data_IF_770492295121
#
_entry.id   IF_770492295121
#
_cell.length_a   1.000
_cell.length_b   1.000
_cell.length_c   1.000
_cell.angle_alpha   90.00
_cell.angle_beta   90.00
_cell.angle_gamma   90.00
#
_symmetry.space_group_name_H-M   'P 1'
#
loop_
_entity.id
_entity.type
_entity.pdbx_description
1 polymer ?
#
# COMPACT_ATOMS: atom_id res chain seq x y z
N UNK A 1 -17.76 -6.71 12.89
CA UNK A 1 -17.36 -7.48 13.52
C UNK A 1 -16.40 -8.36 12.58
N UNK A 2 -14.59 -8.51 12.64
CA UNK A 2 -13.68 -9.08 12.46
C UNK A 2 -13.96 -10.56 12.31
N UNK A 3 -12.88 -11.55 11.36
CA UNK A 3 -12.61 -12.83 11.20
C UNK A 3 -11.78 -13.08 12.66
N UNK A 4 -10.93 -12.30 12.96
CA UNK A 4 -10.43 -12.44 14.56
C UNK A 4 -11.19 -12.41 15.36
N UNK A 5 -12.11 -11.28 15.53
CA UNK A 5 -13.06 -11.42 16.67
C UNK A 5 -14.41 -12.61 16.52
N UNK A 6 -14.65 -13.14 15.74
CA UNK A 6 -15.27 -13.95 15.09
C UNK A 6 -14.51 -15.40 16.16
N UNK A 7 -13.43 -15.94 15.32
CA UNK A 7 -12.66 -16.63 15.78
C UNK A 7 -12.43 -16.70 17.42
N UNK A 8 -11.74 -15.63 18.36
CA UNK A 8 -11.77 -15.05 19.23
C UNK A 8 -12.68 -16.04 20.48
N UNK A 9 -14.23 -15.31 20.09
CA UNK A 9 -15.40 -15.66 20.37
C UNK A 9 -15.88 -17.21 20.05
N UNK A 10 -15.71 -17.67 18.68
CA UNK A 10 -15.57 -19.27 18.75
C UNK A 10 -14.92 -20.02 19.51
N UNK A 11 -13.42 -19.48 20.06
CA UNK A 11 -12.60 -20.37 21.03
C UNK A 11 -13.23 -20.08 21.81
N UNK A 12 -14.72 -19.02 22.90
CA UNK A 12 -14.98 -18.96 23.97
C UNK A 12 -16.44 -19.51 24.10
N UNK A 13 -16.73 -20.11 22.66
CA UNK A 13 -18.19 -20.41 23.37
C UNK A 13 -18.31 -22.16 23.46
N UNK A 14 -17.26 -22.43 24.13
CA UNK A 14 -17.17 -23.44 25.21
C UNK A 14 -17.94 -23.85 26.59
N UNK A 15 -18.59 -24.83 26.62
CA UNK A 15 -18.84 -26.17 27.39
C UNK A 15 -20.34 -25.41 27.68
N UNK A 16 -21.29 -26.03 27.48
CA UNK A 16 -22.27 -26.73 28.54
C UNK A 16 -23.48 -26.99 28.17
N UNK A 17 -22.73 -28.61 27.82
CA UNK A 17 -24.22 -29.73 27.81
C UNK A 17 -25.33 -29.39 26.50
N UNK A 18 -25.12 -28.92 25.64
CA UNK A 18 -26.28 -29.42 24.61
C UNK A 18 -26.27 -30.23 24.08
N UNK A 19 -27.06 -31.12 23.52
CA UNK A 19 -26.95 -31.86 22.29
C UNK A 19 -26.68 -31.88 21.02
N UNK A 20 -27.22 -30.61 20.29
CA UNK A 20 -26.86 -30.04 19.04
C UNK A 20 -25.22 -29.27 19.03
N UNK A 21 -24.45 -30.24 19.51
CA UNK A 21 -22.64 -30.19 19.09
C UNK A 21 -22.32 -30.05 18.01
N UNK A 22 -21.97 -28.30 17.34
CA UNK A 22 -21.38 -28.47 16.48
C UNK A 22 -19.71 -28.35 16.92
N UNK A 23 -19.16 -29.30 16.35
CA UNK A 23 -17.86 -29.14 16.72
C UNK A 23 -16.96 -27.95 16.75
N UNK A 24 -16.20 -27.31 17.50
CA UNK A 24 -15.65 -26.32 17.60
C UNK A 24 -15.38 -25.95 16.60
N UNK A 25 -13.95 -27.23 16.15
CA UNK A 25 -13.26 -27.24 15.15
C UNK A 25 -13.92 -26.89 13.80
N UNK A 26 -15.15 -27.65 13.52
CA UNK A 26 -15.60 -27.56 12.02
C UNK A 26 -15.91 -25.81 11.93
N UNK A 27 -16.56 -25.26 13.32
CA UNK A 27 -17.22 -23.56 13.09
C UNK A 27 -15.32 -22.91 12.77
N UNK A 28 -13.97 -23.16 13.63
CA UNK A 28 -12.74 -22.69 13.29
C UNK A 28 -12.52 -22.60 12.40
N UNK A 29 -12.49 -24.04 11.27
CA UNK A 29 -12.04 -24.16 9.85
C UNK A 29 -13.00 -22.92 9.01
N UNK A 30 -14.57 -23.55 8.87
CA UNK A 30 -15.23 -22.74 8.19
C UNK A 30 -14.87 -21.11 8.60
N UNK A 31 -14.55 -20.36 9.58
CA UNK A 31 -14.47 -19.28 9.81
C UNK A 31 -12.87 -18.80 9.36
N UNK A 32 -11.79 -20.02 9.59
CA UNK A 32 -10.82 -19.77 8.61
C UNK A 32 -10.93 -19.42 7.24
N UNK A 33 -12.19 -20.50 6.32
CA UNK A 33 -12.35 -20.25 5.36
C UNK A 33 -13.17 -19.42 4.90
N UNK A 34 -13.45 -18.32 5.57
CA UNK A 34 -13.79 -17.22 5.08
C UNK A 34 -12.79 -15.95 4.19
N UNK A 35 -12.77 -15.57 3.33
CA UNK A 35 -11.91 -14.90 2.35
C UNK A 35 -12.09 -13.76 2.74
N UNK A 36 -10.76 -13.09 3.38
CA UNK A 36 -10.28 -11.94 3.82
C UNK A 36 -10.16 -11.44 2.77
N UNK A 37 -11.36 -9.86 2.54
CA UNK A 37 -11.19 -9.02 1.15
C UNK A 37 -9.96 -8.64 1.21
N UNK A 38 -9.40 -9.07 -0.19
CA UNK A 38 -7.87 -8.64 -0.11
C UNK A 38 -7.66 -7.44 -0.54
N UNK A 39 -6.52 -6.97 0.79
CA UNK A 39 -6.09 -5.64 0.93
C UNK A 39 -5.53 -5.29 -0.58
N UNK A 40 -5.88 -3.66 -0.71
CA UNK A 40 -5.80 -2.91 -2.27
C UNK A 40 -4.26 -2.48 -1.62
N UNK A 41 -3.65 -2.36 -2.82
CA UNK A 41 -2.45 -1.99 -2.50
C UNK A 41 -2.30 -0.53 -3.07
N UNK A 42 -1.57 0.58 -1.55
CA UNK A 42 -1.82 1.96 -1.81
C UNK A 42 0.02 2.81 -2.43
N UNK A 43 0.06 3.45 -3.02
CA UNK A 43 1.56 4.43 -2.65
C UNK A 43 1.48 4.75 -1.70
N UNK A 44 3.20 4.78 -0.93
CA UNK A 44 3.30 5.23 0.39
C UNK A 44 3.30 6.97 0.95
N UNK A 45 3.35 7.24 0.02
CA UNK A 45 2.57 9.15 0.41
C UNK A 45 1.46 8.98 0.84
N UNK A 46 -0.04 8.07 0.28
CA UNK A 46 -0.87 7.86 0.61
C UNK A 46 -1.24 7.33 2.12
N UNK A 47 -0.59 6.24 1.97
CA UNK A 47 -0.49 5.45 3.38
C UNK A 47 -0.10 6.19 4.94
N UNK A 48 1.07 7.22 4.25
CA UNK A 48 1.24 7.84 5.20
C UNK A 48 0.30 8.73 5.78
N UNK A 49 -0.55 9.05 4.61
CA UNK A 49 -1.93 10.29 5.25
C UNK A 49 -2.54 9.74 5.94
N UNK A 50 -3.06 8.55 5.53
CA UNK A 50 -4.16 8.04 6.31
C UNK A 50 -3.60 7.37 7.20
N UNK A 51 -2.49 6.64 7.46
CA UNK A 51 -1.95 6.75 8.70
C UNK A 51 -2.08 7.60 9.99
N UNK A 52 -1.30 9.00 9.55
CA UNK A 52 -1.55 10.21 10.08
C UNK A 52 -2.63 10.69 10.48
N UNK A 53 -3.63 10.71 9.79
CA UNK A 53 -5.42 11.08 10.29
C UNK A 53 -5.80 9.82 10.81
N UNK A 54 -5.96 9.02 10.58
CA UNK A 54 -6.70 7.58 11.52
C UNK A 54 -6.04 7.49 13.22
N UNK A 55 -4.45 7.88 13.32
CA UNK A 55 -4.22 8.49 14.23
C UNK A 55 -4.29 9.35 14.95
N UNK A 56 -4.28 10.71 14.73
CA UNK A 56 -3.61 11.59 15.34
C UNK A 56 -5.12 12.76 14.86
N UNK A 57 -5.71 12.71 13.74
CA UNK A 57 -7.14 13.41 13.53
C UNK A 57 -6.39 14.16 12.34
N UNK A 58 -7.10 15.21 11.80
CA UNK A 58 -6.58 16.25 10.59
C UNK A 58 -7.54 17.80 11.20
N UNK A 59 -6.96 18.92 11.71
CA UNK A 59 -7.68 20.18 12.00
C UNK A 59 -7.19 20.51 10.74
N UNK A 60 -8.12 21.50 10.46
CA UNK A 60 -7.79 22.13 8.87
C UNK A 60 -8.43 23.54 9.38
N UNK A 61 -8.56 24.76 8.44
CA UNK A 61 -9.66 25.95 8.06
C UNK A 61 -10.16 25.75 6.92
N UNK A 62 -11.54 26.07 7.61
CA UNK A 62 -12.33 25.59 6.07
C UNK A 62 -11.92 26.68 4.77
N UNK A 63 -12.94 26.87 4.07
CA UNK A 63 -12.98 28.06 2.69
C UNK A 63 -14.05 29.10 3.20
N UNK A 64 -14.49 28.98 4.28
CA UNK A 64 -15.49 29.60 5.07
C UNK A 64 -14.54 30.12 6.22
N UNK A 65 -13.48 30.12 6.71
CA UNK A 65 -12.61 30.57 7.55
C UNK A 65 -12.61 30.06 9.21
N UNK A 66 -13.54 28.98 9.23
CA UNK A 66 -13.91 28.11 10.14
C UNK A 66 -12.58 27.51 10.55
N UNK A 67 -12.86 26.60 11.93
CA UNK A 67 -11.84 25.23 11.88
C UNK A 67 -12.88 24.26 11.92
N UNK A 68 -12.18 23.68 11.30
CA UNK A 68 -12.85 22.21 10.93
C UNK A 68 -11.77 20.82 11.64
N UNK A 69 -12.04 19.79 11.64
CA UNK A 69 -11.53 18.64 12.12
C UNK A 69 -11.80 17.34 11.43
N UNK A 70 -11.25 16.12 10.80
CA UNK A 70 -11.13 14.76 10.94
C UNK A 70 -10.69 14.64 12.10
N UNK A 71 -11.78 13.38 12.53
CA UNK A 71 -11.42 12.55 13.79
C UNK A 71 -11.09 11.20 13.35
N UNK A 72 -10.26 10.28 14.07
CA UNK A 72 -9.90 9.05 13.44
C UNK A 72 -11.11 8.17 13.11
N UNK A 73 -12.10 8.55 13.99
CA UNK A 73 -13.57 7.10 13.63
C UNK A 73 -14.65 8.04 12.60
N UNK A 74 -14.15 9.10 11.77
CA UNK A 74 -14.55 9.38 10.47
C UNK A 74 -15.33 8.37 9.25
N UNK A 75 -16.08 8.77 8.68
CA UNK A 75 -16.25 7.66 7.57
C UNK A 75 -15.77 8.32 6.61
N UNK A 76 -15.45 7.42 5.57
CA UNK A 76 -14.76 7.90 4.35
C UNK A 76 -15.23 9.03 3.46
N UNK A 77 -16.57 9.06 3.15
CA UNK A 77 -17.21 9.62 2.73
C UNK A 77 -17.01 11.45 3.14
N UNK A 78 -17.09 11.56 4.51
CA UNK A 78 -16.78 12.92 4.90
C UNK A 78 -15.28 13.44 4.69
N UNK A 79 -14.61 12.40 4.76
CA UNK A 79 -12.75 12.52 4.52
C UNK A 79 -13.08 12.93 3.04
N UNK A 80 -13.50 12.16 2.06
CA UNK A 80 -13.24 12.60 0.80
C UNK A 80 -13.91 14.02 0.27
N UNK A 81 -14.49 14.58 1.31
CA UNK A 81 -16.04 15.32 1.50
C UNK A 81 -14.80 16.61 1.20
N UNK A 82 -14.23 16.49 2.20
CA UNK A 82 -13.10 17.29 2.80
C UNK A 82 -11.69 17.14 1.96
N UNK A 83 -11.33 16.87 1.32
CA UNK A 83 -10.29 16.72 0.45
C UNK A 83 -10.67 17.19 -0.93
N UNK A 84 -11.97 17.08 -1.07
CA UNK A 84 -12.36 18.06 -2.39
C UNK A 84 -12.82 18.86 -2.67
N UNK A 85 -13.48 19.17 -1.84
CA UNK A 85 -14.10 20.60 -1.42
C UNK A 85 -12.98 21.54 -0.54
N UNK A 86 -12.45 21.32 -0.08
CA UNK A 86 -11.75 21.93 1.20
C UNK A 86 -9.89 22.28 0.84
N UNK A 87 -9.63 21.02 -0.08
CA UNK A 87 -8.34 21.43 -0.52
C UNK A 87 -7.50 20.79 0.60
N UNK A 88 -7.96 19.96 1.75
CA UNK A 88 -7.23 19.72 2.79
C UNK A 88 -5.46 18.68 2.52
N UNK A 89 -5.12 18.07 1.06
CA UNK A 89 -4.36 17.52 0.92
C UNK A 89 -3.28 18.07 -0.20
N UNK A 90 -2.24 17.62 -0.28
CA UNK A 90 -1.59 18.56 -1.27
C UNK A 90 -1.84 17.70 -2.60
N UNK A 91 -1.58 18.70 -3.60
CA UNK A 91 -2.20 18.09 -5.30
C UNK A 91 -1.74 16.59 -5.56
N UNK A 92 -0.65 16.29 -5.22
CA UNK A 92 -0.11 14.71 -5.44
C UNK A 92 -0.95 13.76 -4.64
N UNK A 93 -1.46 13.76 -3.50
CA UNK A 93 -2.35 12.83 -2.92
C UNK A 93 -3.72 13.16 -3.19
N UNK A 94 -3.84 14.46 -3.56
CA UNK A 94 -5.80 15.09 -4.51
C UNK A 94 -5.58 14.16 -6.19
N UNK A 95 -4.68 14.17 -6.44
CA UNK A 95 -4.88 13.73 -7.70
C UNK A 95 -5.18 12.18 -8.12
N UNK A 96 -4.04 11.67 -7.13
CA UNK A 96 -3.90 10.25 -6.90
C UNK A 96 -5.29 9.41 -6.17
N UNK A 97 -6.23 10.75 -5.38
CA UNK A 97 -7.49 9.74 -4.77
C UNK A 97 -8.55 10.10 -5.80
N UNK A 98 -8.71 11.30 -7.13
CA UNK A 98 -9.17 11.44 -7.94
C UNK A 98 -8.88 10.25 -9.10
N UNK A 99 -8.57 9.43 -9.34
CA UNK A 99 -8.07 8.20 -10.10
C UNK A 99 -8.52 7.09 -9.63
N UNK A 100 -8.30 6.95 -8.49
CA UNK A 100 -8.25 6.01 -7.44
C UNK A 100 -9.00 5.82 -6.64
N UNK A 101 -10.56 6.31 -6.56
CA UNK A 101 -11.45 6.99 -5.52
C UNK A 101 -12.14 5.54 -4.81
N UNK A 102 -12.35 4.23 -5.05
CA UNK A 102 -12.63 2.60 -4.86
C UNK A 102 -11.34 2.49 -4.13
N UNK A 103 -10.34 2.52 -4.33
CA UNK A 103 -8.86 2.08 -3.56
C UNK A 103 -8.83 2.73 -2.85
N UNK A 104 -9.02 3.98 -2.73
CA UNK A 104 -9.20 5.13 -1.62
C UNK A 104 -10.31 4.74 -0.57
N UNK A 105 -11.30 4.42 -0.68
CA UNK A 105 -12.22 4.20 0.01
C UNK A 105 -12.14 2.62 0.63
N UNK A 106 -11.58 1.49 -0.17
CA UNK A 106 -11.20 0.19 0.26
C UNK A 106 -10.09 0.74 1.17
N UNK A 107 -9.20 1.31 1.04
CA UNK A 107 -8.05 1.49 1.62
C UNK A 107 -8.23 1.73 3.73
N UNK A 108 -9.11 3.03 3.45
CA UNK A 108 -9.98 3.66 4.74
C UNK A 108 -10.60 2.63 5.41
N UNK A 109 -11.43 1.55 4.81
CA UNK A 109 -12.25 0.62 5.80
C UNK A 109 -11.88 -0.46 5.94
N UNK A 110 -11.22 -0.77 5.11
CA UNK A 110 -10.53 -2.88 5.31
C UNK A 110 -9.04 -2.43 5.26
N UNK A 111 -8.20 -1.69 5.31
CA UNK A 111 -6.67 -1.33 5.56
C UNK A 111 -6.82 -2.28 3.79
N UNK A 112 -4.47 -1.48 3.84
CA UNK A 112 -3.92 -1.61 3.01
C UNK A 112 -2.86 -2.28 3.21
N UNK A 113 -1.95 -2.44 1.81
CA UNK A 113 -0.84 -2.57 2.17
C UNK A 113 -0.18 -1.78 1.09
N UNK A 114 1.19 -1.13 1.58
CA UNK A 114 1.98 -0.39 1.05
C UNK A 114 2.54 -0.31 -0.20
N UNK A 115 2.20 -0.21 -1.54
CA UNK A 115 3.09 -0.53 -2.58
C UNK A 115 4.77 -0.52 -2.73
N UNK A 116 5.45 -1.65 -2.95
CA UNK A 116 6.87 -1.83 -2.83
C UNK A 116 7.59 -0.84 -3.33
N UNK A 117 7.89 0.25 -3.63
CA UNK A 117 8.74 0.54 -4.47
C UNK A 117 10.22 0.26 -4.71
N UNK A 118 10.57 0.04 -6.42
CA UNK A 118 11.37 -0.52 -6.35
C UNK A 118 12.67 0.14 -7.48
N UNK A 119 13.67 0.33 -7.23
CA UNK A 119 14.62 1.14 -7.78
C UNK A 119 15.49 0.35 -8.98
N UNK A 120 15.63 1.11 -10.07
CA UNK A 120 16.52 0.33 -11.19
C UNK A 120 17.71 1.21 -11.38
N UNK A 121 18.54 0.87 -11.71
CA UNK A 121 20.36 1.81 -12.44
C UNK A 121 20.18 1.78 -13.99
N UNK A 122 20.28 3.15 -14.47
CA UNK A 122 19.91 3.22 -15.86
C UNK A 122 20.94 4.49 -16.00
N UNK A 123 21.47 4.55 -17.25
CA UNK A 123 22.52 5.83 -18.08
C UNK A 123 21.28 7.19 -17.88
N UNK A 124 19.92 6.54 -17.90
CA UNK A 124 18.93 7.68 -18.01
C UNK A 124 18.15 7.88 -19.65
N UNK A 125 19.02 7.09 -20.63
CA UNK A 125 18.31 6.86 -21.66
C UNK A 125 17.39 5.64 -22.08
N UNK A 126 18.67 4.27 -22.53
CA UNK A 126 18.29 3.01 -22.85
C UNK A 126 18.13 2.09 -22.78
N UNK A 127 19.96 2.25 -21.50
CA UNK A 127 20.15 1.05 -20.73
C UNK A 127 20.04 1.39 -19.26
N UNK A 128 20.15 -0.52 -19.30
CA UNK A 128 19.58 -0.49 -17.35
C UNK A 128 20.30 -1.68 -17.12
N UNK A 129 20.90 -1.82 -15.31
CA UNK A 129 21.56 -2.93 -15.30
C UNK A 129 20.81 -4.37 -15.12
N UNK A 130 21.47 -4.93 -15.32
CA UNK A 130 20.97 -6.49 -14.88
C UNK A 130 21.51 -7.28 -13.75
N UNK A 131 22.99 -7.24 -14.68
CA UNK A 131 23.68 -7.83 -13.23
C UNK A 131 25.08 -7.97 -13.45
N UNK A 132 25.94 -9.05 -12.41
CA UNK A 132 27.17 -8.87 -12.36
C UNK A 132 27.14 -10.33 -12.91
N UNK A 133 28.57 -10.19 -13.95
CA UNK A 133 28.86 -11.79 -13.87
C UNK A 133 30.35 -11.88 -14.03
N UNK A 134 31.01 -13.58 -13.66
CA UNK A 134 32.46 -13.42 -13.63
C UNK A 134 33.07 -13.09 -14.72
N UNK A 135 32.92 -13.56 -15.44
CA UNK A 135 33.44 -13.36 -16.96
C UNK A 135 33.41 -11.96 -17.43
N UNK A 136 32.30 -11.09 -17.00
CA UNK A 136 32.25 -9.78 -17.37
C UNK A 136 31.11 -8.64 -16.41
N UNK A 137 32.33 -8.02 -16.10
CA UNK A 137 31.87 -7.29 -14.58
C UNK A 137 29.91 -6.80 -14.54
N UNK A 138 30.15 -6.62 -15.86
CA UNK A 138 28.41 -5.89 -15.50
C UNK A 138 27.96 -6.43 -16.94
N UNK A 139 26.53 -6.76 -16.67
CA UNK A 139 25.51 -7.06 -17.79
C UNK A 139 24.52 -5.83 -18.34
N UNK A 140 24.20 -5.55 -18.97
CA UNK A 140 23.56 -3.99 -19.46
C UNK A 140 22.43 -4.46 -20.50
N UNK A 141 20.90 -4.16 -20.39
CA UNK A 141 20.06 -4.12 -21.30
C UNK A 141 19.78 -3.10 -21.81
N UNK A 142 19.63 -3.54 -22.89
CA UNK A 142 18.93 -1.95 -23.78
C UNK A 142 16.91 -2.02 -23.77
N UNK A 143 16.93 -0.75 -23.22
CA UNK A 143 15.06 -1.43 -23.38
C UNK A 143 14.73 -0.30 -24.88
N UNK A 144 14.96 -1.41 -25.70
CA UNK A 144 14.73 -1.24 -27.39
C UNK A 144 12.83 -2.49 -27.68
N UNK A 145 13.32 -3.27 -27.16
CA UNK A 145 12.16 -3.97 -27.21
C UNK A 145 10.87 -4.61 -26.09
N UNK A 146 10.23 -4.37 -26.56
CA UNK A 146 8.98 -4.90 -25.50
C UNK A 146 8.94 -6.29 -24.66
N UNK A 147 9.07 -5.83 -23.36
CA UNK A 147 9.56 -7.13 -22.13
C UNK A 147 10.84 -6.84 -21.72
N UNK A 148 11.69 -5.94 -22.14
CA UNK A 148 13.02 -6.11 -21.76
C UNK A 148 13.17 -5.60 -20.28
N UNK A 149 12.33 -4.80 -19.74
CA UNK A 149 12.14 -4.16 -18.31
C UNK A 149 11.83 -5.34 -17.75
N UNK A 150 11.29 -6.38 -17.92
CA UNK A 150 11.00 -7.77 -17.13
C UNK A 150 12.28 -8.30 -16.22
N UNK A 151 13.84 -8.23 -17.06
CA UNK A 151 14.50 -9.05 -16.73
C UNK A 151 16.06 -7.71 -15.90
N UNK A 152 15.05 -6.37 -15.85
CA UNK A 152 15.92 -5.48 -15.45
C UNK A 152 16.43 -5.76 -13.78
N UNK A 153 17.24 -5.35 -13.10
CA UNK A 153 17.72 -5.67 -11.90
C UNK A 153 16.72 -4.62 -11.00
N UNK A 154 15.25 -5.06 -10.27
CA UNK A 154 15.09 -4.43 -9.30
C UNK A 154 15.97 -4.21 -7.99
N UNK A 155 15.42 -3.06 -7.68
CA UNK A 155 16.50 -3.16 -6.08
C UNK A 155 15.49 -2.70 -5.24
N UNK A 156 15.15 -3.15 -3.78
CA UNK A 156 14.13 -3.46 -2.72
C UNK A 156 14.89 -2.00 -2.21
N UNK A 157 15.74 -1.48 -2.36
CA UNK A 157 16.53 -0.14 -1.28
C UNK A 157 16.87 0.66 -2.34
N UNK A 158 16.70 2.14 -2.35
CA UNK A 158 17.37 2.86 -2.82
C UNK A 158 19.14 2.86 -2.61
N UNK A 159 19.66 2.83 -1.44
CA UNK A 159 21.05 2.63 -1.20
C UNK A 159 21.39 1.03 -1.87
N UNK A 160 20.75 0.10 -2.01
CA UNK A 160 21.74 -0.56 -2.80
C UNK A 160 21.70 -0.01 -4.37
N UNK A 161 20.85 0.50 -5.33
CA UNK A 161 20.75 0.88 -6.31
C UNK A 161 21.56 1.69 -6.60
N UNK A 162 21.89 2.34 -5.55
CA UNK A 162 22.63 3.97 -5.33
C UNK A 162 24.15 3.10 -5.66
N UNK A 163 24.79 1.97 -4.54
CA UNK A 163 26.08 1.80 -5.02
C UNK A 163 26.19 1.36 -6.27
N UNK A 164 24.88 0.35 -6.97
CA UNK A 164 25.00 0.24 -8.05
C UNK A 164 25.93 1.33 -9.53
N UNK A 165 24.71 2.48 -8.75
CA UNK A 165 24.95 3.80 -9.80
C UNK A 165 25.85 4.28 -9.68
N UNK A 166 26.70 5.04 -8.37
CA UNK A 166 27.97 5.10 -8.48
C UNK A 166 28.80 4.52 -9.13
N UNK A 167 28.88 3.05 -9.08
CA UNK A 167 30.24 2.45 -10.04
C UNK A 167 29.99 2.92 -11.16
N UNK A 168 29.06 2.36 -12.07
CA UNK A 168 28.67 2.80 -13.16
C UNK A 168 29.10 4.26 -13.81
N UNK A 169 28.23 5.24 -12.54
CA UNK A 169 28.41 6.62 -12.94
C UNK A 169 26.89 7.19 -14.15
N UNK A 170 26.01 6.53 -13.08
CA UNK A 170 24.46 5.85 -13.69
C UNK A 170 23.81 6.85 -12.67
N UNK A 171 22.31 6.57 -12.98
CA UNK A 171 21.44 7.07 -11.85
C UNK A 171 20.26 6.29 -11.50
N UNK A 172 19.68 6.39 -10.41
CA UNK A 172 18.63 5.59 -9.98
C UNK A 172 17.27 6.14 -10.65
N UNK A 173 16.30 5.44 -11.03
CA UNK A 173 15.26 5.79 -11.15
C UNK A 173 14.32 4.59 -10.03
N UNK A 174 13.09 5.42 -9.85
CA UNK A 174 11.86 4.27 -9.18
C UNK A 174 10.94 3.54 -10.20
N UNK A 175 11.05 2.63 -10.05
CA UNK A 175 10.17 2.23 -11.04
C UNK A 175 8.75 1.40 -9.72
N UNK A 176 7.55 1.13 -10.26
CA UNK A 176 6.80 0.25 -10.10
C UNK A 176 6.48 -0.88 -10.02
#
# INVERSE_FOLDING_TARGET
MNKQEIVERTKCLFAFGSRDYIERNEVLDLVKQLDEPEKVKIPQFVAGWITNVKRNGFKFRNTSGYYEEIVPSDDVYRVMYYIFKEGIVGEKIKSWINENRDVFARAWLDGYEVEKTKYVVTDGNHLYFQKYQEDIEIVILVDEQPGTMAYVKKFDTKEEAQKVADILGWKVEEVK
#
